data_IF_689609611007
#
_entry.id   IF_689609611007
#
_cell.length_a   1.000
_cell.length_b   1.000
_cell.length_c   1.000
_cell.angle_alpha   90.00
_cell.angle_beta   90.00
_cell.angle_gamma   90.00
#
_symmetry.space_group_name_H-M   'P 1'
#
loop_
_entity.id
_entity.type
_entity.pdbx_description
1 polymer ?
#
# COMPACT_ATOMS: atom_id res chain seq x y z
N UNK A 1 1.86 35.46 9.40
CA UNK A 1 1.77 33.82 8.23
C UNK A 1 1.03 33.20 9.41
N UNK A 2 -0.06 33.18 9.12
CA UNK A 2 -1.29 32.38 9.83
C UNK A 2 -2.53 32.24 8.64
N UNK A 3 -2.52 32.96 7.59
CA UNK A 3 -3.58 32.45 6.58
C UNK A 3 -3.22 32.01 5.50
N UNK A 4 -2.10 31.58 5.34
CA UNK A 4 -1.73 30.23 4.25
C UNK A 4 -2.04 28.86 4.29
N UNK A 5 -2.62 28.83 5.58
CA UNK A 5 -2.77 27.11 6.22
C UNK A 5 -4.11 26.90 6.51
N UNK A 6 -5.15 27.45 6.11
CA UNK A 6 -6.43 27.14 6.32
C UNK A 6 -6.72 26.16 5.01
N UNK A 7 -6.70 26.65 4.00
CA UNK A 7 -7.04 25.87 2.53
C UNK A 7 -6.16 24.48 2.26
N UNK A 8 -4.77 24.21 2.78
CA UNK A 8 -4.50 23.13 2.53
C UNK A 8 -4.45 21.82 3.43
N UNK A 9 -4.61 22.34 4.69
CA UNK A 9 -5.06 21.33 5.75
C UNK A 9 -6.19 20.66 5.21
N UNK A 10 -7.45 21.30 5.03
CA UNK A 10 -8.77 21.06 4.15
C UNK A 10 -8.80 20.10 3.09
N UNK A 11 -7.43 20.56 2.27
CA UNK A 11 -7.10 19.46 1.17
C UNK A 11 -6.73 18.08 1.79
N UNK A 12 -5.67 17.89 2.56
CA UNK A 12 -4.81 16.65 3.41
C UNK A 12 -5.64 15.63 4.29
N UNK A 13 -7.14 16.80 4.61
CA UNK A 13 -7.84 15.79 5.15
C UNK A 13 -9.40 14.95 4.20
N UNK A 14 -9.02 15.59 3.06
CA UNK A 14 -9.83 14.89 1.72
C UNK A 14 -8.83 13.96 1.63
N UNK A 15 -7.57 14.36 0.62
CA UNK A 15 -6.27 13.26 0.39
C UNK A 15 -6.11 11.94 1.57
N UNK A 16 -6.36 12.23 2.88
CA UNK A 16 -6.01 11.27 3.67
C UNK A 16 -7.00 9.90 3.65
N UNK A 17 -8.11 10.38 3.77
CA UNK A 17 -9.33 9.90 3.81
C UNK A 17 -9.92 9.05 2.83
N UNK A 18 -9.81 9.55 1.62
CA UNK A 18 -10.34 9.33 0.21
C UNK A 18 -9.55 8.12 -0.30
N UNK A 19 -8.12 7.24 0.17
CA UNK A 19 -7.62 6.15 -0.47
C UNK A 19 -8.08 5.37 0.51
N UNK A 20 -8.43 5.49 1.59
CA UNK A 20 -9.50 4.45 2.18
C UNK A 20 -10.42 3.74 2.09
N UNK A 21 -11.59 4.66 1.49
CA UNK A 21 -13.01 4.67 1.20
C UNK A 21 -12.93 3.83 -0.19
N UNK A 22 -11.78 4.10 -1.27
CA UNK A 22 -11.01 3.54 -2.76
C UNK A 22 -10.70 1.98 -1.91
N UNK A 23 -9.92 1.70 -0.83
CA UNK A 23 -8.93 0.62 -0.90
C UNK A 23 -10.47 -0.71 0.09
N UNK A 24 -11.66 0.32 0.46
CA UNK A 24 -12.64 -0.62 1.16
C UNK A 24 -13.99 -0.88 -0.09
N UNK A 25 -13.88 -0.15 -0.84
CA UNK A 25 -14.35 -0.39 -1.91
C UNK A 25 -14.00 -1.20 -3.31
N UNK A 26 -12.77 -1.24 -3.23
CA UNK A 26 -11.30 -2.49 -3.94
C UNK A 26 -11.53 -3.26 -3.14
N UNK A 27 -11.90 -3.59 -2.09
CA UNK A 27 -11.53 -5.17 -1.27
C UNK A 27 -13.03 -5.77 -1.33
N UNK A 28 -14.53 -5.05 -1.39
CA UNK A 28 -15.59 -5.71 -1.28
C UNK A 28 -15.69 -5.64 -3.06
N UNK A 29 -14.93 -5.47 -3.90
CA UNK A 29 -15.17 -5.67 -5.18
C UNK A 29 -14.49 -6.81 -5.26
N UNK A 30 -12.94 -7.21 -4.74
CA UNK A 30 -12.39 -7.99 -4.76
C UNK A 30 -12.92 -9.32 -4.45
N UNK A 31 -13.02 -8.95 -2.82
CA UNK A 31 -13.34 -10.43 -2.33
C UNK A 31 -14.88 -10.71 -2.78
N UNK A 32 -15.72 -10.54 -3.69
CA UNK A 32 -16.70 -10.83 -4.44
C UNK A 32 -16.27 -11.45 -5.75
N UNK A 33 -14.86 -11.79 -6.43
CA UNK A 33 -14.43 -12.04 -7.39
C UNK A 33 -14.07 -13.86 -7.06
N UNK A 34 -14.12 -14.74 -8.23
CA UNK A 34 -13.89 -15.73 -7.93
C UNK A 34 -12.35 -16.13 -7.72
N UNK A 35 -12.13 -16.94 -7.03
CA UNK A 35 -10.47 -16.98 -6.83
C UNK A 35 -9.89 -16.59 -5.46
N UNK A 36 -10.93 -15.43 -5.31
CA UNK A 36 -10.25 -14.12 -4.35
C UNK A 36 -10.04 -14.73 -3.14
N UNK A 37 -10.44 -16.25 -2.41
CA UNK A 37 -9.78 -16.06 -1.24
C UNK A 37 -8.68 -16.91 -1.58
N UNK A 38 -8.29 -17.63 -2.51
CA UNK A 38 -6.95 -18.32 -2.64
C UNK A 38 -5.37 -17.57 -2.85
N UNK A 39 -5.84 -16.31 -3.15
CA UNK A 39 -5.25 -14.94 -3.23
C UNK A 39 -4.70 -14.46 -2.06
N UNK A 40 -6.19 -14.14 -1.16
CA UNK A 40 -5.95 -13.91 0.16
C UNK A 40 -5.59 -15.23 1.06
N UNK A 41 -5.45 -16.01 0.92
CA UNK A 41 -5.29 -16.94 1.77
C UNK A 41 -3.56 -17.78 1.45
N UNK A 42 -3.15 -17.15 0.32
CA UNK A 42 -1.19 -17.14 -0.05
C UNK A 42 -1.14 -15.58 1.00
N UNK A 43 -1.48 -15.26 0.94
CA UNK A 43 -0.82 -13.68 1.47
C UNK A 43 -0.89 -13.71 2.64
N UNK A 44 -1.74 -14.43 3.45
CA UNK A 44 -1.55 -14.90 5.07
C UNK A 44 -0.49 -16.26 5.67
N UNK A 45 -1.05 -17.10 5.00
CA UNK A 45 0.00 -18.49 5.10
C UNK A 45 1.24 -18.03 5.79
N UNK A 46 1.61 -18.19 7.02
CA UNK A 46 3.00 -18.38 7.18
C UNK A 46 3.64 -19.20 6.53
N UNK A 47 4.75 -18.69 6.22
CA UNK A 47 6.32 -19.93 6.11
C UNK A 47 7.00 -19.51 6.97
N UNK A 48 7.42 -20.29 7.98
CA UNK A 48 8.41 -20.03 9.19
C UNK A 48 9.96 -20.44 9.20
N UNK A 49 10.19 -21.26 7.85
CA UNK A 49 11.28 -21.42 7.24
C UNK A 49 11.88 -20.14 6.45
N UNK A 50 11.12 -18.85 6.03
CA UNK A 50 11.82 -17.97 5.74
C UNK A 50 12.65 -17.02 6.27
N UNK A 51 11.99 -17.11 7.77
CA UNK A 51 12.71 -16.59 8.70
C UNK A 51 14.27 -16.70 9.12
N UNK A 52 14.86 -18.19 8.65
CA UNK A 52 16.00 -18.17 8.68
C UNK A 52 16.44 -17.69 7.75
N UNK A 53 16.58 -17.11 6.92
CA UNK A 53 16.77 -16.24 5.28
C UNK A 53 17.13 -15.10 5.46
N UNK A 54 18.50 -14.62 5.67
CA UNK A 54 18.85 -13.69 5.86
C UNK A 54 18.26 -12.55 5.43
N UNK A 55 18.07 -12.59 3.77
CA UNK A 55 17.85 -11.83 3.09
C UNK A 55 16.26 -11.12 3.20
N UNK A 56 15.16 -11.90 3.83
CA UNK A 56 13.80 -11.56 4.42
C UNK A 56 13.59 -10.49 5.56
N UNK A 57 14.68 -10.65 6.50
CA UNK A 57 15.27 -9.24 7.00
C UNK A 57 15.86 -8.31 6.69
N UNK A 58 16.38 -8.34 5.21
CA UNK A 58 16.77 -7.11 4.46
C UNK A 58 15.46 -6.72 4.19
N UNK A 59 15.26 -7.32 3.14
CA UNK A 59 14.09 -6.63 2.25
C UNK A 59 13.12 -5.91 3.37
N UNK A 60 12.75 -6.60 4.07
CA UNK A 60 12.05 -6.04 5.81
C UNK A 60 12.22 -4.66 6.24
N UNK A 61 13.32 -4.58 6.76
CA UNK A 61 14.36 -3.36 6.99
C UNK A 61 14.05 -2.36 5.66
N UNK A 62 14.46 -2.80 4.53
CA UNK A 62 14.23 -2.10 3.56
C UNK A 62 13.07 -1.29 2.98
N UNK A 63 12.13 -2.08 2.95
CA UNK A 63 10.79 -1.84 2.92
C UNK A 63 10.14 -0.28 3.68
N UNK A 64 10.63 -0.79 5.17
CA UNK A 64 10.16 0.23 6.03
C UNK A 64 11.08 1.52 5.80
N UNK A 65 12.22 1.20 5.45
CA UNK A 65 13.29 2.28 5.93
C UNK A 65 12.61 3.21 4.57
N UNK A 66 12.10 2.45 3.19
CA UNK A 66 11.76 3.48 2.15
C UNK A 66 9.79 3.76 2.53
N UNK A 67 9.10 3.11 2.85
CA UNK A 67 7.82 3.45 3.36
C UNK A 67 7.60 5.00 4.22
N UNK A 68 9.01 4.72 4.97
CA UNK A 68 8.80 6.01 5.70
C UNK A 68 9.64 7.16 5.34
N UNK A 69 10.36 7.10 4.18
CA UNK A 69 11.64 7.64 3.50
C UNK A 69 12.73 8.18 4.33
N UNK A 70 13.02 7.49 5.31
CA UNK A 70 13.75 8.06 6.54
C UNK A 70 15.32 8.55 6.19
N UNK A 71 15.84 9.30 6.63
CA UNK A 71 16.78 10.35 5.65
C UNK A 71 16.34 11.48 4.67
N UNK A 72 15.43 11.48 4.34
CA UNK A 72 15.10 12.39 3.04
C UNK A 72 15.08 13.58 3.66
N UNK A 73 14.73 14.16 5.13
CA UNK A 73 15.03 15.15 5.66
C UNK A 73 13.45 15.59 6.11
N UNK A 74 12.28 15.03 5.09
CA UNK A 74 10.48 15.64 5.24
C UNK A 74 10.21 15.45 6.63
N UNK A 75 10.47 14.29 7.26
CA UNK A 75 9.97 14.28 8.70
C UNK A 75 10.54 15.40 9.33
N UNK A 76 11.69 15.32 9.48
CA UNK A 76 12.33 16.47 10.27
C UNK A 76 12.17 18.07 9.75
N UNK A 77 11.82 18.55 8.49
CA UNK A 77 10.93 19.40 8.59
C UNK A 77 9.59 19.78 9.22
N UNK A 78 9.09 18.47 8.95
CA UNK A 78 7.16 18.74 9.44
C UNK A 78 8.01 18.46 11.06
N UNK A 79 8.61 17.99 11.76
CA UNK A 79 8.49 18.15 13.22
C UNK A 79 9.21 19.52 13.93
N UNK A 80 9.64 20.43 12.46
CA UNK A 80 9.88 21.73 13.08
C UNK A 80 8.73 22.58 12.95
N UNK A 81 8.07 22.27 12.42
CA UNK A 81 6.35 22.82 12.85
C UNK A 81 6.11 22.68 13.88
N UNK A 82 6.11 21.46 14.44
CA UNK A 82 5.23 21.48 15.90
C UNK A 82 5.94 22.35 16.98
N UNK A 83 4.73 22.16 17.64
CA UNK A 83 5.09 22.84 19.40
C UNK A 83 6.11 22.07 19.82
N UNK A 84 6.71 23.06 20.55
CA UNK A 84 8.15 22.81 21.07
C UNK A 84 7.58 21.42 22.36
N UNK A 85 6.59 21.69 23.14
CA UNK A 85 5.70 20.84 24.51
C UNK A 85 5.36 19.68 23.93
N UNK A 86 4.62 19.26 22.12
CA UNK A 86 4.27 18.44 21.57
C UNK A 86 5.17 16.84 22.21
N UNK A 87 3.86 15.96 22.10
CA UNK A 87 4.15 14.59 22.46
C UNK A 87 4.41 13.70 21.10
N UNK A 88 5.33 14.08 20.60
CA UNK A 88 5.94 13.52 19.39
C UNK A 88 6.08 12.08 19.31
N UNK A 89 6.30 11.35 20.59
CA UNK A 89 6.30 9.77 20.80
C UNK A 89 5.19 8.83 20.44
N UNK A 90 3.70 10.05 20.72
CA UNK A 90 2.63 9.63 20.48
C UNK A 90 2.17 9.24 18.89
N UNK A 91 2.62 10.44 18.31
CA UNK A 91 2.59 10.78 16.77
C UNK A 91 3.24 10.11 16.19
N UNK A 92 4.94 9.65 16.56
CA UNK A 92 5.53 8.53 15.94
C UNK A 92 4.81 7.08 15.96
N UNK A 93 4.06 6.56 17.49
CA UNK A 93 3.64 5.79 17.30
C UNK A 93 2.71 5.47 16.83
N UNK A 94 1.68 6.60 16.12
CA UNK A 94 0.00 6.57 16.01
C UNK A 94 0.42 6.65 14.09
N UNK A 95 1.66 7.18 14.05
CA UNK A 95 2.10 7.24 12.66
C UNK A 95 2.46 6.27 11.95
N UNK A 96 3.42 5.27 12.94
CA UNK A 96 4.09 3.81 12.83
C UNK A 96 2.49 2.99 12.81
N UNK A 97 1.70 2.70 13.20
CA UNK A 97 0.31 2.06 13.37
C UNK A 97 -0.31 2.18 12.14
N UNK A 98 -0.64 3.37 11.87
CA UNK A 98 -1.52 3.84 10.54
C UNK A 98 -0.72 3.96 9.58
N UNK A 99 0.59 3.80 9.09
CA UNK A 99 1.59 3.48 8.05
C UNK A 99 1.54 1.83 7.40
N UNK A 100 1.94 1.21 8.89
CA UNK A 100 2.04 -0.58 8.99
C UNK A 100 0.62 -1.12 8.64
N UNK A 101 -0.69 -0.77 9.34
CA UNK A 101 -2.04 -0.97 8.98
C UNK A 101 -2.18 -1.07 7.70
N UNK A 102 -2.21 0.05 6.88
CA UNK A 102 -2.63 0.60 5.72
C UNK A 102 -2.21 -0.12 4.58
N UNK A 103 -0.91 -0.49 5.01
CA UNK A 103 -0.05 -1.29 3.80
C UNK A 103 -1.01 -2.99 4.00
N UNK A 104 -0.99 -3.37 5.08
CA UNK A 104 -1.63 -4.57 6.18
C UNK A 104 -2.90 -5.16 5.24
N UNK A 105 -3.69 -3.87 5.42
CA UNK A 105 -4.97 -3.73 4.73
C UNK A 105 -4.86 -3.46 3.16
N UNK A 106 -4.12 -3.59 2.24
CA UNK A 106 -3.75 -2.83 1.20
C UNK A 106 -3.36 -4.29 -0.06
N UNK A 107 -2.41 -5.01 1.59
CA UNK A 107 -1.76 -6.46 0.82
C UNK A 107 -3.72 -7.09 1.06
N UNK A 108 -4.61 -7.04 1.06
CA UNK A 108 -5.70 -7.81 1.30
C UNK A 108 -6.18 -7.59 0.00
N UNK A 109 -6.11 -6.34 -0.30
CA UNK A 109 -7.40 -6.03 -1.64
C UNK A 109 -6.03 -6.38 -3.10
N UNK A 110 -4.89 -6.18 -2.82
CA UNK A 110 -4.32 -6.47 -4.21
C UNK A 110 -4.18 -8.21 -4.35
N UNK A 111 -4.01 -9.30 -3.02
CA UNK A 111 -4.15 -10.51 -3.39
C UNK A 111 -5.33 -10.97 -3.38
N UNK A 112 -6.66 -10.16 -3.06
CA UNK A 112 -7.57 -10.65 -3.91
C UNK A 112 -7.97 -10.54 -5.12
N UNK A 113 -7.32 -9.36 -6.02
CA UNK A 113 -7.51 -9.28 -6.77
C UNK A 113 -6.20 -10.86 -7.82
N UNK A 114 -4.96 -10.43 -7.19
CA UNK A 114 -4.10 -11.76 -7.88
C UNK A 114 -4.83 -12.65 -7.90
N UNK A 115 -5.43 -13.25 -6.83
CA UNK A 115 -6.53 -14.48 -6.64
C UNK A 115 -7.22 -15.13 -7.46
N UNK A 116 -8.22 -13.83 -7.85
CA UNK A 116 -8.77 -13.48 -9.08
C UNK A 116 -8.14 -14.17 -10.38
N UNK A 117 -6.78 -13.47 -10.50
CA UNK A 117 -6.47 -13.89 -11.92
C UNK A 117 -5.51 -14.93 -12.51
N UNK A 118 -5.33 -15.58 -11.18
CA UNK A 118 -4.36 -17.35 -10.88
C UNK A 118 -5.50 -18.06 -11.75
N UNK A 119 -7.22 -17.33 -10.67
CA UNK A 119 -8.79 -18.71 -11.34
C UNK A 119 -8.38 -18.46 -12.80
N UNK A 120 -8.77 -16.99 -13.50
CA UNK A 120 -9.15 -16.77 -14.25
C UNK A 120 -7.79 -17.03 -15.84
N UNK A 121 -7.04 -17.05 -15.16
CA UNK A 121 -5.77 -17.65 -16.11
C UNK A 121 -5.28 -19.47 -16.02
N UNK A 122 -5.74 -19.46 -14.89
CA UNK A 122 -5.97 -21.12 -14.68
C UNK A 122 -4.33 -21.44 -14.34
N UNK A 123 -3.11 -20.55 -13.39
CA UNK A 123 -2.42 -20.93 -12.64
C UNK A 123 -2.22 -20.32 -11.32
N UNK A 124 -0.86 -20.99 -10.78
CA UNK A 124 -0.68 -20.81 -9.45
C UNK A 124 -1.07 -19.31 -9.18
N UNK A 125 -1.12 -18.98 -7.67
CA UNK A 125 -0.76 -17.76 -7.23
C UNK A 125 0.57 -16.89 -7.00
N UNK A 126 1.48 -18.07 -6.98
CA UNK A 126 2.90 -18.03 -7.11
C UNK A 126 3.29 -17.02 -8.32
N UNK A 127 2.74 -17.48 -9.35
CA UNK A 127 3.26 -16.77 -10.73
C UNK A 127 3.03 -15.66 -11.23
N UNK A 128 1.48 -15.38 -10.72
CA UNK A 128 1.13 -13.86 -10.78
C UNK A 128 1.61 -12.88 -9.65
N UNK A 129 2.01 -13.74 -8.71
CA UNK A 129 2.60 -12.64 -7.70
C UNK A 129 4.37 -12.65 -7.73
N UNK A 130 4.36 -13.15 -8.76
CA UNK A 130 6.37 -13.17 -9.03
C UNK A 130 6.38 -12.46 -10.52
N UNK A 131 5.43 -12.31 -11.32
CA UNK A 131 5.52 -11.47 -12.31
C UNK A 131 5.20 -10.18 -12.48
N UNK A 132 5.11 -9.59 -11.01
CA UNK A 132 5.51 -7.84 -10.86
C UNK A 132 7.30 -7.81 -10.99
N UNK A 133 8.53 -9.08 -11.27
CA UNK A 133 9.47 -9.13 -11.16
C UNK A 133 9.42 -9.54 -12.80
N UNK A 134 9.65 -8.40 -13.55
CA UNK A 134 10.34 -8.96 -14.75
C UNK A 134 10.92 -10.20 -15.10
N UNK A 135 10.52 -11.52 -15.45
CA UNK A 135 11.09 -12.61 -15.91
C UNK A 135 10.43 -12.94 -16.86
N UNK A 136 11.99 -12.16 -18.23
CA UNK A 136 12.32 -12.30 -19.78
C UNK A 136 12.28 -13.95 -19.97
N UNK A 137 10.68 -15.07 -19.78
CA UNK A 137 10.65 -16.17 -20.29
C UNK A 137 9.93 -16.10 -21.23
N UNK A 138 10.88 -16.53 -22.51
CA UNK A 138 10.02 -16.70 -23.82
C UNK A 138 9.10 -17.91 -23.87
N UNK A 139 8.64 -18.01 -23.04
CA UNK A 139 6.89 -19.12 -23.00
C UNK A 139 5.72 -18.97 -22.66
N UNK A 140 5.73 -17.01 -22.22
CA UNK A 140 3.87 -16.18 -22.47
C UNK A 140 3.76 -16.38 -23.96
N UNK A 141 3.77 -17.43 -24.33
CA UNK A 141 2.67 -17.60 -25.92
C UNK A 141 1.75 -18.88 -25.30
N UNK A 142 0.33 -17.79 -24.77
CA UNK A 142 -0.87 -18.85 -25.37
C UNK A 142 -1.79 -18.40 -24.35
N UNK A 143 -2.05 -17.04 -23.64
CA UNK A 143 -3.53 -16.74 -23.41
C UNK A 143 -3.44 -15.32 -23.52
N UNK A 144 -3.03 -14.45 -24.62
CA UNK A 144 -3.08 -12.90 -24.81
C UNK A 144 -5.03 -13.21 -25.33
N UNK A 145 -6.29 -12.99 -24.71
CA UNK A 145 -7.37 -13.76 -24.96
C UNK A 145 -8.33 -13.36 -24.05
N UNK A 146 -8.63 -12.23 -23.23
CA UNK A 146 -9.65 -11.83 -22.18
C UNK A 146 -9.39 -10.56 -21.62
N UNK A 147 -8.45 -9.82 -21.64
CA UNK A 147 -8.31 -8.38 -21.07
C UNK A 147 -9.31 -7.66 -21.37
N UNK A 148 -10.88 -7.58 -21.25
CA UNK A 148 -11.86 -6.86 -21.55
C UNK A 148 -12.92 -7.54 -21.22
N UNK A 149 -13.59 -6.97 -20.04
CA UNK A 149 -14.95 -7.28 -19.11
C UNK A 149 -14.55 -6.03 -18.11
N UNK A 150 -14.21 -4.76 -18.05
CA UNK A 150 -14.34 -3.87 -17.51
C UNK A 150 -13.23 -2.70 -17.13
N UNK A 151 -12.65 -2.40 -18.19
CA UNK A 151 -12.14 -1.03 -18.47
C UNK A 151 -10.92 -0.50 -17.60
N UNK A 152 -10.39 -1.15 -16.79
CA UNK A 152 -9.14 -1.38 -16.30
C UNK A 152 -8.20 -2.49 -15.72
N UNK A 153 -7.37 -2.42 -16.99
CA UNK A 153 -6.12 -2.87 -16.75
C UNK A 153 -5.15 -3.60 -15.56
N UNK A 154 -4.70 -4.78 -15.34
CA UNK A 154 -3.98 -5.84 -14.04
C UNK A 154 -2.78 -4.26 -13.54
N UNK A 155 -2.64 -3.58 -14.59
CA UNK A 155 -1.18 -2.74 -14.13
C UNK A 155 -1.99 -1.78 -13.93
N UNK A 156 -2.89 -1.18 -14.26
CA UNK A 156 -3.85 0.01 -13.41
C UNK A 156 -4.43 -0.23 -11.94
N UNK A 157 -4.76 -1.57 -11.76
CA UNK A 157 -4.93 -1.55 -10.33
C UNK A 157 -4.08 -1.70 -9.44
N UNK A 158 -2.80 -2.82 -9.51
CA UNK A 158 -1.52 -2.72 -9.06
C UNK A 158 -0.95 -1.22 -9.26
N UNK A 159 -0.73 -0.54 -9.94
CA UNK A 159 -0.54 0.90 -10.09
C UNK A 159 -1.09 2.12 -9.18
N UNK A 160 -2.70 1.71 -9.27
CA UNK A 160 -3.48 2.65 -8.57
C UNK A 160 -2.97 2.36 -7.05
N UNK A 161 -3.37 0.63 -6.26
CA UNK A 161 -2.81 0.35 -4.92
C UNK A 161 -1.41 1.11 -4.39
N UNK A 162 -0.76 1.18 -5.52
CA UNK A 162 0.49 1.77 -5.46
C UNK A 162 0.39 3.24 -4.85
N UNK A 163 0.06 3.63 -6.30
CA UNK A 163 -0.18 5.53 -6.06
C UNK A 163 -0.89 5.94 -4.64
N UNK A 164 -2.02 5.04 -4.46
CA UNK A 164 -2.92 5.08 -3.44
C UNK A 164 -1.51 4.45 -2.07
N UNK A 165 -0.91 3.79 -1.89
CA UNK A 165 -0.27 4.16 -0.77
C UNK A 165 1.14 5.16 -1.20
N UNK A 166 1.44 5.22 -1.93
CA UNK A 166 2.31 6.81 -2.37
C UNK A 166 1.34 7.86 -1.29
N UNK A 167 0.28 7.87 -1.93
CA UNK A 167 -0.68 9.14 -1.51
C UNK A 167 -0.82 9.09 -0.25
N UNK A 168 -1.25 7.86 0.83
CA UNK A 168 -1.28 7.53 1.79
C UNK A 168 -0.36 7.93 2.37
N UNK A 169 1.21 7.23 2.44
CA UNK A 169 2.16 7.94 3.30
C UNK A 169 2.46 9.50 3.45
N UNK A 170 2.49 9.86 2.12
CA UNK A 170 2.40 11.51 2.09
C UNK A 170 1.26 12.35 3.00
N UNK A 171 0.17 11.77 2.56
CA UNK A 171 -1.12 12.34 3.49
C UNK A 171 -0.78 12.08 5.02
N UNK A 172 -1.13 10.89 5.44
CA UNK A 172 -0.34 10.58 7.22
C UNK A 172 1.13 11.81 7.54
N UNK A 173 1.91 11.92 6.63
CA UNK A 173 2.53 13.02 7.08
C UNK A 173 2.34 14.50 7.02
N UNK A 174 0.75 14.69 6.19
CA UNK A 174 0.75 15.98 6.46
C UNK A 174 -0.53 15.90 7.64
N UNK A 175 -1.42 14.99 8.11
CA UNK A 175 -1.81 14.80 9.35
C UNK A 175 -1.16 15.09 10.60
N UNK A 176 0.21 14.63 10.83
CA UNK A 176 0.89 14.95 12.17
C UNK A 176 0.83 16.72 12.08
N UNK A 177 1.22 16.93 10.88
CA UNK A 177 1.37 18.48 10.95
C UNK A 177 0.00 19.27 11.82
N UNK A 178 -0.59 18.68 10.95
CA UNK A 178 -2.60 19.49 11.56
C UNK A 178 -2.54 19.19 12.65
N UNK A 179 -2.70 18.07 13.50
CA UNK A 179 -2.93 17.50 14.53
C UNK A 179 -2.08 18.28 15.47
N UNK A 180 -1.14 18.46 15.45
CA UNK A 180 0.45 19.06 16.05
C UNK A 180 -0.05 21.05 15.92
N UNK A 181 -0.39 21.29 15.12
CA UNK A 181 -0.85 22.65 15.18
C UNK A 181 -2.59 23.21 15.41
N UNK A 182 -3.14 22.36 16.09
CA UNK A 182 -4.61 22.80 16.77
C UNK A 182 -4.21 22.31 18.44
#
# INVERSE_FOLDING_TARGET
MRFFLTSPFQIVYFTATFPYVILIILLVRGVTLPGALDGILYYVRPDWSKLTEPQVWIDAGTQIFFSYAIGLGALTALGSYNQFNNDCYKDAFILSLINSGTSFFAGFVVFAILGFMAAEQGVDISEVAESGKDDNNNNVHLHNGSLTSGGLSLHCYVVIVIIILLYCCIAMLFILIGISLL
#
